data_IF_443742233647
#
_entry.id   IF_443742233647
#
_cell.length_a   1.000
_cell.length_b   1.000
_cell.length_c   1.000
_cell.angle_alpha   90.00
_cell.angle_beta   90.00
_cell.angle_gamma   90.00
#
_symmetry.space_group_name_H-M   'P 1'
#
loop_
_entity.id
_entity.type
_entity.pdbx_description
1 polymer ?
#
# COMPACT_ATOMS: atom_id res chain seq x y z
N UNK A 1 13.57 12.73 -7.66
CA UNK A 1 13.31 12.01 -8.67
C UNK A 1 12.25 11.42 -8.95
N UNK A 2 11.55 11.19 -10.11
CA UNK A 2 10.40 10.50 -10.91
C UNK A 2 10.81 8.58 -11.13
N UNK A 3 9.96 7.97 -10.88
CA UNK A 3 9.94 6.67 -11.37
C UNK A 3 9.14 6.22 -12.33
N UNK A 4 9.13 5.69 -13.36
CA UNK A 4 8.09 5.54 -14.01
C UNK A 4 7.97 3.73 -14.93
N UNK A 5 7.24 3.47 -15.12
CA UNK A 5 7.00 2.09 -15.29
C UNK A 5 6.74 2.19 -16.80
N UNK A 6 7.54 1.27 -17.93
CA UNK A 6 8.12 1.54 -19.36
C UNK A 6 7.24 0.11 -20.18
N UNK A 7 6.35 -0.91 -19.37
CA UNK A 7 5.53 -1.75 -19.41
C UNK A 7 6.49 -3.38 -18.97
N UNK A 8 7.51 -2.81 -18.69
CA UNK A 8 8.39 -4.28 -18.43
C UNK A 8 9.59 -3.90 -17.47
N UNK A 9 9.88 -2.40 -17.18
CA UNK A 9 10.77 -2.37 -15.98
C UNK A 9 10.30 -0.85 -15.81
N UNK A 10 10.42 -0.54 -14.21
CA UNK A 10 10.91 0.61 -13.33
C UNK A 10 11.97 1.14 -13.78
N UNK A 11 12.03 2.57 -13.87
CA UNK A 11 13.13 3.02 -14.36
C UNK A 11 13.02 4.95 -13.81
N UNK A 12 14.20 5.51 -13.36
CA UNK A 12 14.36 6.85 -12.87
C UNK A 12 14.67 7.71 -13.97
N UNK A 13 14.22 8.51 -13.70
CA UNK A 13 15.05 10.22 -14.18
C UNK A 13 15.34 10.50 -13.51
N UNK A 14 16.84 10.45 -13.88
CA UNK A 14 17.82 11.09 -13.05
C UNK A 14 18.49 10.14 -12.07
N UNK A 15 19.24 10.30 -11.42
CA UNK A 15 20.27 9.64 -10.36
C UNK A 15 19.42 9.32 -8.79
N UNK A 16 18.68 8.30 -8.36
CA UNK A 16 18.28 7.91 -7.17
C UNK A 16 19.34 8.31 -6.43
N UNK A 17 18.46 8.93 -4.90
CA UNK A 17 19.50 8.91 -3.58
C UNK A 17 19.81 7.30 -3.19
N UNK A 18 20.48 7.38 -2.06
CA UNK A 18 21.08 5.68 -1.90
C UNK A 18 19.68 5.62 -0.73
N UNK A 19 19.17 4.48 -0.75
CA UNK A 19 18.11 4.09 0.23
C UNK A 19 19.05 4.21 1.73
N UNK A 20 18.11 4.04 3.19
CA UNK A 20 18.57 3.83 4.08
C UNK A 20 18.65 2.39 4.04
N UNK A 21 19.95 2.13 4.69
CA UNK A 21 20.66 1.12 4.76
C UNK A 21 20.82 0.85 6.41
N UNK A 22 20.07 -0.58 7.22
CA UNK A 22 18.92 -1.20 6.46
C UNK A 22 17.41 -0.40 6.16
N UNK A 23 17.01 -1.01 5.18
CA UNK A 23 15.36 -0.31 4.85
C UNK A 23 14.86 -0.58 6.37
N UNK A 24 14.34 0.58 7.00
CA UNK A 24 12.76 -0.12 7.73
C UNK A 24 12.01 1.14 7.35
N UNK A 25 10.55 0.38 8.09
CA UNK A 25 9.76 1.72 7.82
C UNK A 25 9.19 1.64 9.67
N UNK A 26 8.10 2.72 9.52
CA UNK A 26 7.47 3.30 10.69
C UNK A 26 6.38 2.43 10.39
N UNK A 27 5.63 1.76 11.23
CA UNK A 27 4.84 0.47 11.30
C UNK A 27 3.56 1.32 10.72
N UNK A 28 2.60 1.33 9.74
CA UNK A 28 1.70 2.42 9.10
C UNK A 28 0.54 2.20 10.24
N UNK A 29 0.04 1.62 10.83
CA UNK A 29 -0.97 1.36 11.97
C UNK A 29 -0.43 1.23 13.29
N UNK A 30 -1.35 1.49 14.45
CA UNK A 30 -1.39 0.57 15.96
C UNK A 30 -1.53 -0.45 15.67
N UNK A 31 -0.46 -1.56 15.85
CA UNK A 31 -0.44 -3.20 16.24
C UNK A 31 -1.60 -3.64 17.27
N UNK A 32 -1.65 -2.84 18.38
CA UNK A 32 -2.31 -3.03 19.12
C UNK A 32 -4.27 -3.90 19.25
N UNK A 33 -4.13 -3.08 17.64
CA UNK A 33 -5.33 -3.19 17.12
C UNK A 33 -5.92 -4.22 16.05
N UNK A 34 -4.56 -4.85 15.68
CA UNK A 34 -4.65 -6.00 14.47
C UNK A 34 -4.45 -7.44 14.94
N UNK A 35 -6.08 -7.82 14.03
CA UNK A 35 -5.92 -9.53 14.65
C UNK A 35 -5.52 -10.07 13.99
N UNK A 36 -5.18 -9.84 13.04
CA UNK A 36 -4.41 -10.74 11.40
C UNK A 36 -4.06 -10.21 10.30
N UNK A 37 -2.98 -10.86 9.93
CA UNK A 37 -2.43 -10.72 8.47
C UNK A 37 -2.36 -11.07 7.17
N UNK A 38 -2.97 -9.91 6.45
CA UNK A 38 -2.87 -10.16 4.86
C UNK A 38 -1.37 -10.57 4.16
N UNK A 39 -0.66 -11.47 4.02
CA UNK A 39 0.38 -11.75 3.66
C UNK A 39 0.34 -11.60 2.15
N UNK A 40 1.75 -10.97 1.95
CA UNK A 40 2.13 -10.41 0.32
C UNK A 40 2.43 -11.88 -0.63
N UNK A 41 1.64 -12.06 -1.63
CA UNK A 41 1.69 -12.80 -2.54
C UNK A 41 0.91 -14.27 -2.13
N UNK A 42 -0.33 -13.81 -1.39
CA UNK A 42 -1.37 -14.71 -0.90
C UNK A 42 -2.57 -15.03 -2.15
N UNK A 43 -3.38 -15.78 -2.61
CA UNK A 43 -4.07 -15.68 -3.26
C UNK A 43 -5.10 -14.98 -2.49
N UNK A 44 -5.88 -14.19 -3.07
CA UNK A 44 -7.06 -13.61 -2.33
C UNK A 44 -8.31 -13.04 -3.37
N UNK A 45 -9.58 -14.05 -3.17
CA UNK A 45 -11.28 -14.02 -3.96
C UNK A 45 -10.41 -14.46 -5.60
N UNK A 46 -9.58 -15.41 -5.13
CA UNK A 46 -9.20 -15.86 -6.96
C UNK A 46 -7.79 -15.23 -7.61
N UNK A 47 -7.14 -14.29 -7.14
CA UNK A 47 -6.63 -13.23 -7.52
C UNK A 47 -5.12 -13.53 -6.67
N UNK A 48 -4.09 -13.51 -7.37
CA UNK A 48 -3.00 -13.04 -6.77
C UNK A 48 -3.02 -12.11 -6.14
N UNK A 49 -2.45 -11.60 -4.99
CA UNK A 49 -2.31 -10.16 -4.44
C UNK A 49 -0.75 -9.72 -4.19
N UNK A 50 0.36 -9.19 -4.84
CA UNK A 50 1.29 -8.52 -4.52
C UNK A 50 1.44 -7.77 -3.44
N UNK A 51 0.25 -7.27 -3.00
CA UNK A 51 0.78 -6.79 -1.30
C UNK A 51 0.04 -7.36 -0.34
N UNK A 52 0.45 -6.94 0.73
CA UNK A 52 -0.42 -7.53 2.36
C UNK A 52 -1.27 -6.53 2.77
N UNK A 53 -1.10 -6.60 3.94
CA UNK A 53 -2.24 -5.49 5.20
C UNK A 53 -2.56 -5.89 6.49
N UNK A 54 -3.51 -5.50 6.98
CA UNK A 54 -3.66 -5.69 8.25
C UNK A 54 -5.07 -5.67 8.66
N UNK A 55 -5.83 -6.56 9.37
CA UNK A 55 -7.09 -6.80 9.56
C UNK A 55 -7.26 -6.42 11.17
N UNK A 56 -8.54 -5.68 11.07
CA UNK A 56 -8.48 -5.32 12.62
C UNK A 56 -10.11 -5.84 13.07
N UNK A 57 -10.56 -6.71 13.15
CA UNK A 57 -12.05 -7.75 13.70
C UNK A 57 -11.98 -7.97 15.11
N UNK A 58 -11.52 -7.33 16.06
CA UNK A 58 -11.97 -7.02 17.65
C UNK A 58 -12.74 -6.24 17.56
N UNK A 59 -13.81 -6.81 18.76
CA UNK A 59 -15.08 -6.99 19.57
C UNK A 59 -15.67 -5.04 19.54
N UNK A 60 -16.42 -4.75 18.64
CA UNK A 60 -16.87 -3.07 18.65
C UNK A 60 -15.89 -2.54 17.56
N UNK A 61 -15.03 -3.16 16.95
CA UNK A 61 -14.01 -2.43 16.13
C UNK A 61 -15.02 -1.64 14.65
N UNK A 62 -14.41 -0.34 14.20
CA UNK A 62 -15.54 0.41 13.88
C UNK A 62 -14.83 0.63 12.60
N UNK A 63 -13.41 0.35 12.27
CA UNK A 63 -12.21 1.03 11.10
C UNK A 63 -12.35 2.30 11.49
N UNK A 64 -12.54 3.25 12.66
CA UNK A 64 -11.90 4.49 12.96
C UNK A 64 -10.55 4.52 13.59
N UNK A 65 -9.07 4.27 12.72
CA UNK A 65 -7.40 4.34 12.75
C UNK A 65 -7.22 4.97 12.34
N UNK A 66 -5.75 5.86 12.70
CA UNK A 66 -4.92 6.26 12.10
C UNK A 66 -4.13 5.56 11.32
N UNK A 67 -4.06 5.53 9.82
CA UNK A 67 -2.78 5.24 8.89
C UNK A 67 -1.62 6.09 9.00
N UNK A 68 -0.55 5.91 9.07
CA UNK A 68 0.48 6.79 8.59
C UNK A 68 1.61 6.53 7.91
N UNK A 69 2.23 7.14 7.05
CA UNK A 69 3.28 7.10 6.16
C UNK A 69 4.63 5.91 6.44
N UNK A 70 4.65 5.28 6.09
CA UNK A 70 6.08 4.59 6.05
C UNK A 70 7.51 5.13 6.08
N UNK A 71 6.84 5.90 5.29
CA UNK A 71 8.53 6.88 4.98
C UNK A 71 7.96 7.78 4.24
N UNK A 72 8.90 8.82 4.12
CA UNK A 72 9.01 10.09 3.31
C UNK A 72 8.71 9.83 1.86
N UNK A 73 7.68 10.16 1.41
CA UNK A 73 7.31 9.70 -0.65
C UNK A 73 6.80 11.11 -0.52
N UNK A 74 6.73 10.84 -2.41
CA UNK A 74 5.62 11.68 -3.39
C UNK A 74 4.37 11.08 -3.58
N UNK A 75 2.84 11.63 -3.39
CA UNK A 75 2.13 10.92 -3.47
C UNK A 75 2.01 10.96 -5.06
N UNK A 76 2.17 9.74 -5.87
CA UNK A 76 2.02 9.73 -7.31
C UNK A 76 1.08 9.54 -8.56
N UNK A 77 -0.10 8.29 -7.38
CA UNK A 77 -1.07 7.89 -7.92
C UNK A 77 -2.50 7.68 -7.28
N UNK A 78 -3.44 8.07 -7.65
CA UNK A 78 -4.78 8.47 -6.18
C UNK A 78 -6.02 7.54 -7.00
N UNK A 79 -6.91 6.71 -6.75
CA UNK A 79 -7.78 6.09 -7.43
C UNK A 79 -9.10 6.47 -5.72
N UNK A 80 -10.48 7.06 -6.47
CA UNK A 80 -11.13 6.23 -5.94
C UNK A 80 -12.57 5.75 -6.36
N UNK A 81 -13.19 4.96 -5.89
CA UNK A 81 -14.02 3.43 -6.28
C UNK A 81 -15.13 3.12 -5.35
N UNK A 82 -16.02 3.17 -5.77
CA UNK A 82 -17.13 1.88 -5.13
C UNK A 82 -16.66 0.29 -4.81
N UNK A 83 -16.58 -0.16 -3.53
CA UNK A 83 -16.32 -1.56 -3.91
C UNK A 83 -17.56 -1.99 -2.59
N UNK A 84 -18.84 -2.82 -3.32
CA UNK A 84 -19.64 -3.51 -2.17
C UNK A 84 -20.69 -2.22 -2.13
N UNK A 85 -20.49 -0.80 -2.99
CA UNK A 85 -21.26 0.34 -2.43
C UNK A 85 -20.83 1.06 -1.71
N UNK A 86 -19.66 1.04 -0.76
CA UNK A 86 -18.83 1.35 -0.37
C UNK A 86 -17.61 2.56 -0.81
N UNK A 87 -17.57 3.65 -0.29
CA UNK A 87 -16.67 4.50 -1.33
C UNK A 87 -15.12 4.16 -0.74
N UNK A 88 -14.15 3.74 -1.54
CA UNK A 88 -13.02 3.40 -1.11
C UNK A 88 -11.77 3.96 -1.22
N UNK A 89 -10.83 4.37 -1.13
CA UNK A 89 -9.29 5.03 -1.56
C UNK A 89 -8.13 3.74 -1.85
N UNK A 90 -7.53 4.30 -2.89
CA UNK A 90 -6.34 4.12 -3.23
C UNK A 90 -5.48 4.91 -3.58
N UNK A 91 -4.23 4.73 -2.66
CA UNK A 91 -3.03 5.92 -2.70
C UNK A 91 -2.05 5.37 -3.37
N UNK A 92 -0.80 5.56 -4.09
CA UNK A 92 0.20 5.23 -4.54
C UNK A 92 1.74 6.24 -3.98
N UNK A 93 2.49 5.67 -3.23
CA UNK A 93 3.33 6.88 -2.51
C UNK A 93 4.78 6.15 -3.02
N UNK A 94 5.79 6.98 -3.74
CA UNK A 94 7.23 6.71 -4.20
C UNK A 94 8.29 7.75 -3.40
N UNK A 95 8.93 6.94 -2.73
CA UNK A 95 10.46 7.52 -2.68
C UNK A 95 11.18 7.69 -3.36
N UNK A 96 12.27 9.29 -3.38
CA UNK A 96 13.15 9.36 -3.86
C UNK A 96 14.26 8.27 -4.75
N UNK A 97 14.15 7.24 -3.30
CA UNK A 97 15.20 6.42 -3.68
C UNK A 97 14.78 4.85 -4.15
N UNK A 98 13.82 5.07 -4.55
CA UNK A 98 13.23 3.48 -5.54
C UNK A 98 11.98 2.87 -4.61
N UNK A 99 11.71 3.25 -3.40
CA UNK A 99 10.82 2.50 -2.43
C UNK A 99 9.13 3.07 -3.00
N UNK A 100 8.39 2.52 -3.39
CA UNK A 100 7.08 2.73 -3.45
C UNK A 100 6.25 1.72 -2.82
N UNK A 101 5.02 2.54 -1.82
CA UNK A 101 4.31 2.01 -1.09
C UNK A 101 2.83 2.38 -1.85
N UNK A 102 1.93 1.41 -1.28
CA UNK A 102 0.07 1.56 -1.68
C UNK A 102 -0.42 1.23 -0.35
N UNK A 103 -1.28 2.36 -0.01
CA UNK A 103 -2.49 1.62 0.74
C UNK A 103 -3.64 1.89 -0.10
N UNK A 104 -4.87 1.05 0.50
CA UNK A 104 -5.85 0.50 -0.31
C UNK A 104 -6.54 0.39 0.83
N UNK A 105 -8.24 0.41 0.19
CA UNK A 105 -9.30 0.31 1.43
C UNK A 105 -8.91 1.28 2.18
N UNK A 106 -8.89 2.48 2.18
CA UNK A 106 -9.02 3.70 3.15
C UNK A 106 -10.42 3.99 2.83
N UNK A 107 -10.97 4.34 3.71
CA UNK A 107 -12.22 4.93 4.00
C UNK A 107 -12.24 6.46 4.38
N UNK A 108 -11.52 6.87 4.96
CA UNK A 108 -11.04 8.17 5.70
C UNK A 108 -9.56 8.52 5.39
N UNK A 109 -9.74 9.90 4.72
CA UNK A 109 -8.55 10.17 4.79
C UNK A 109 -8.06 11.37 5.03
N UNK A 110 -6.87 12.17 5.68
CA UNK A 110 -5.72 13.27 5.64
C UNK A 110 -6.83 14.42 5.30
N UNK A 111 -6.73 15.52 5.70
CA UNK A 111 -6.88 16.64 4.90
C UNK A 111 -6.24 16.98 3.86
N UNK A 112 -4.99 16.06 3.85
CA UNK A 112 -4.08 16.45 2.21
C UNK A 112 -4.45 15.42 1.41
N UNK A 113 -5.05 14.37 1.88
CA UNK A 113 -5.24 13.16 0.49
C UNK A 113 -6.85 13.47 0.23
N UNK A 114 -7.66 14.06 1.14
CA UNK A 114 -8.87 14.59 1.05
C UNK A 114 -8.92 15.69 -0.02
N UNK A 115 -8.11 16.58 -0.39
CA UNK A 115 -7.75 17.32 -1.58
C UNK A 115 -7.85 16.71 -2.43
N UNK A 116 -6.35 15.79 -2.88
CA UNK A 116 -6.24 15.13 -4.17
C UNK A 116 -7.81 14.39 -4.43
N UNK A 117 -8.21 13.49 -3.14
CA UNK A 117 -9.81 12.53 -4.13
C UNK A 117 -10.80 13.52 -4.44
N UNK A 118 -10.92 14.68 -3.76
CA UNK A 118 -11.50 15.92 -4.35
C UNK A 118 -11.67 15.96 -5.63
N UNK A 119 -10.27 16.34 -6.63
CA UNK A 119 -10.01 16.08 -8.18
C UNK A 119 -10.15 15.20 -8.89
N UNK A 120 -9.91 13.54 -8.24
CA UNK A 120 -10.28 12.07 -9.05
C UNK A 120 -11.48 12.12 -10.09
N UNK A 121 -11.45 11.34 -10.79
CA UNK A 121 -12.88 10.88 -11.41
C UNK A 121 -13.83 10.78 -10.59
N UNK A 122 -14.97 10.70 -10.64
CA UNK A 122 -16.03 10.09 -10.01
C UNK A 122 -15.94 8.66 -9.88
N UNK A 123 -16.38 8.49 -8.81
CA UNK A 123 -15.91 6.29 -8.07
C UNK A 123 -17.35 6.02 -9.00
N UNK A 124 -16.34 4.96 -9.32
CA UNK A 124 -17.09 3.45 -10.16
C UNK A 124 -17.00 2.34 -9.61
N UNK A 125 -18.24 1.81 -9.53
CA UNK A 125 -18.22 0.24 -9.18
C UNK A 125 -17.10 -0.86 -9.65
N UNK A 126 -16.01 -1.65 -8.33
CA UNK A 126 -15.39 -1.88 -8.94
C UNK A 126 -13.57 -1.65 -9.60
N UNK A 127 -13.90 -0.67 -10.22
CA UNK A 127 -13.23 0.62 -10.69
C UNK A 127 -12.06 1.26 -10.37
N UNK A 128 -11.11 0.32 -9.46
CA UNK A 128 -9.68 0.83 -8.64
C UNK A 128 -8.61 1.56 -9.74
N UNK A 129 -8.78 1.66 -11.09
CA UNK A 129 -7.84 1.91 -11.52
C UNK A 129 -7.36 3.73 -10.89
N UNK A 130 -5.97 3.81 -10.56
CA UNK A 130 -5.17 5.25 -10.03
C UNK A 130 -5.09 5.70 -11.56
N UNK A 131 -5.29 7.21 -11.53
CA UNK A 131 -4.95 8.39 -11.69
C UNK A 131 -3.38 9.29 -11.33
N UNK A 132 -2.88 10.18 -12.47
CA UNK A 132 -1.93 10.59 -11.62
C UNK A 132 -2.16 11.84 -10.67
N UNK A 133 -1.87 11.96 -9.92
CA UNK A 133 -2.31 12.66 -8.49
C UNK A 133 -1.06 14.49 -8.98
N UNK A 134 -1.67 15.42 -8.40
CA UNK A 134 -1.26 16.46 -8.74
C UNK A 134 0.58 16.58 -8.39
N UNK A 135 1.58 17.04 -9.21
CA UNK A 135 2.82 16.73 -8.35
C UNK A 135 3.29 17.88 -6.97
N UNK A 136 3.99 17.18 -6.94
CA UNK A 136 4.69 18.12 -5.60
C UNK A 136 4.32 17.57 -3.81
N UNK A 137 3.20 16.68 -4.14
CA UNK A 137 2.41 16.51 -2.71
C UNK A 137 3.21 15.72 -2.42
N UNK A 138 3.68 15.90 -1.13
CA UNK A 138 4.72 14.91 0.38
C UNK A 138 4.14 14.65 1.31
N UNK A 139 4.66 13.74 1.80
CA UNK A 139 3.97 13.07 2.91
C UNK A 139 5.53 12.42 3.51
N UNK A 140 5.50 12.73 5.29
CA UNK A 140 6.82 12.14 6.09
C UNK A 140 6.35 11.53 6.68
N UNK A 141 7.54 10.69 7.33
CA UNK A 141 7.48 9.42 8.28
C UNK A 141 6.34 9.42 9.22
N UNK A 142 5.37 8.96 9.69
CA UNK A 142 4.68 8.96 10.95
C UNK A 142 3.48 9.82 10.41
N UNK A 143 3.66 10.47 9.33
CA UNK A 143 2.43 11.42 9.07
C UNK A 143 1.37 11.23 8.73
N UNK A 144 -0.28 11.45 9.44
CA UNK A 144 -1.68 10.81 9.24
C UNK A 144 -1.99 10.75 7.82
N UNK A 145 -1.85 10.04 6.97
CA UNK A 145 -2.71 9.63 5.77
C UNK A 145 -4.06 9.20 5.55
N UNK A 146 -4.58 8.41 6.56
CA UNK A 146 -5.91 8.13 6.82
C UNK A 146 -6.28 7.89 8.03
N UNK A 147 -7.86 7.99 8.09
CA UNK A 147 -8.62 7.85 9.53
C UNK A 147 -9.42 7.21 9.62
N UNK A 148 -9.22 6.17 8.76
CA UNK A 148 -10.51 5.05 8.63
C UNK A 148 -10.19 4.18 7.63
N UNK A 149 -10.52 2.97 8.12
CA UNK A 149 -10.73 1.88 6.80
C UNK A 149 -11.39 0.93 6.32
N UNK A 150 -11.32 0.27 5.46
CA UNK A 150 -12.25 -1.02 5.18
C UNK A 150 -13.70 -0.66 5.00
N UNK A 151 -14.59 -1.75 5.20
CA UNK A 151 -15.90 -1.76 4.97
C UNK A 151 -16.94 -2.16 5.66
N UNK A 152 -17.60 -0.90 6.47
CA UNK A 152 -18.29 -0.97 7.82
C UNK A 152 -19.47 -1.50 7.34
N UNK A 153 -19.71 -1.37 6.57
CA UNK A 153 -21.86 -2.14 6.27
C UNK A 153 -21.41 -3.50 6.41
N UNK A 154 -20.49 -3.96 5.77
CA UNK A 154 -20.27 -5.99 5.76
C UNK A 154 -19.29 -5.91 7.30
N UNK A 155 -18.90 -4.99 7.51
CA UNK A 155 -18.04 -5.58 9.16
C UNK A 155 -16.81 -5.85 8.92
N UNK A 156 -16.05 -5.51 7.62
CA UNK A 156 -14.85 -5.92 7.41
C UNK A 156 -13.78 -4.49 7.42
N UNK A 157 -12.85 -4.52 8.60
CA UNK A 157 -12.36 -3.75 8.36
C UNK A 157 -10.84 -4.08 8.57
N UNK A 158 -10.34 -4.02 7.05
CA UNK A 158 -8.99 -4.36 6.34
C UNK A 158 -8.96 -2.93 5.50
N UNK A 159 -7.26 -2.97 5.77
CA UNK A 159 -6.67 -2.30 4.41
C UNK A 159 -5.11 -2.81 4.02
N UNK A 160 -5.11 -2.87 3.00
CA UNK A 160 -3.86 -3.31 1.94
C UNK A 160 -2.80 -2.57 2.44
N UNK A 161 -1.63 -3.02 2.70
CA UNK A 161 -0.81 -2.05 2.50
C UNK A 161 0.47 -3.24 1.62
N UNK A 162 0.68 -2.56 0.61
CA UNK A 162 1.62 -2.72 -0.41
C UNK A 162 2.79 -2.32 -0.56
N UNK A 163 4.25 -2.81 -0.60
CA UNK A 163 5.64 -2.11 -0.81
C UNK A 163 6.30 -2.87 -1.76
N UNK A 164 6.90 -1.68 -2.87
CA UNK A 164 7.89 -2.59 -3.65
C UNK A 164 8.87 -1.53 -3.93
N UNK A 165 10.42 -2.63 -3.84
CA UNK A 165 11.50 -2.11 -4.53
C UNK A 165 11.36 -1.57 -6.33
N UNK A 166 11.32 -0.47 -6.58
CA UNK A 166 11.47 -0.17 -7.91
C UNK A 166 12.40 -0.23 -8.83
N UNK A 167 13.75 -0.51 -7.57
CA UNK A 167 14.76 -0.80 -8.62
C UNK A 167 15.36 -2.19 -8.93
N UNK A 168 14.78 -3.17 -8.25
CA UNK A 168 15.17 -4.59 -8.33
C UNK A 168 13.79 -5.54 -8.63
N UNK A 169 13.67 -6.19 -9.25
CA UNK A 169 12.61 -7.51 -9.57
C UNK A 169 13.16 -8.35 -7.95
N UNK A 170 11.93 -8.93 -7.15
CA UNK A 170 12.34 -10.18 -6.35
C UNK A 170 12.46 -10.96 -6.93
N UNK A 171 12.93 -11.90 -5.99
CA UNK A 171 13.55 -13.73 -6.50
C UNK A 171 12.35 -14.35 -7.43
N UNK A 172 11.40 -14.00 -6.89
CA UNK A 172 10.22 -14.90 -7.49
C UNK A 172 9.94 -14.78 -9.17
N UNK A 173 10.45 -13.66 -9.18
CA UNK A 173 10.25 -13.16 -10.57
C UNK A 173 11.49 -13.36 -11.25
N UNK A 174 12.57 -14.06 -11.33
CA UNK A 174 13.25 -15.10 -11.96
C UNK A 174 13.05 -15.85 -12.39
N UNK A 175 11.87 -16.84 -12.18
CA UNK A 175 11.47 -17.96 -13.16
C UNK A 175 10.48 -17.09 -14.21
N UNK A 176 10.56 -17.83 -15.55
CA UNK A 176 9.82 -16.78 -17.01
C UNK A 176 8.50 -17.31 -16.42
N UNK A 177 8.24 -18.83 -15.81
CA UNK A 177 6.81 -19.02 -15.76
C UNK A 177 6.53 -18.49 -15.15
N UNK A 178 6.48 -18.06 -13.85
CA UNK A 178 6.37 -16.85 -12.67
C UNK A 178 5.89 -15.97 -13.30
N UNK A 179 7.06 -15.23 -13.57
CA UNK A 179 6.42 -13.62 -14.49
C UNK A 179 5.20 -13.81 -15.54
N UNK A 180 5.04 -14.96 -16.14
CA UNK A 180 4.40 -14.87 -17.08
C UNK A 180 2.58 -15.34 -16.61
N UNK A 181 2.54 -15.60 -15.13
CA UNK A 181 1.65 -16.16 -15.05
C UNK A 181 0.96 -14.93 -13.44
N UNK A 182 1.90 -13.87 -13.55
CA UNK A 182 1.75 -12.81 -12.56
C UNK A 182 1.77 -11.81 -13.68
N UNK A 183 1.29 -10.73 -14.43
CA UNK A 183 1.93 -10.07 -15.34
C UNK A 183 1.59 -8.31 -14.35
N UNK A 184 2.10 -7.39 -14.76
CA UNK A 184 1.64 -6.01 -14.26
C UNK A 184 3.02 -5.77 -13.60
N UNK A 185 2.54 -4.25 -13.34
CA UNK A 185 3.70 -3.52 -12.75
C UNK A 185 4.03 -3.09 -11.39
N UNK A 186 3.54 -4.72 -10.74
CA UNK A 186 3.95 -4.89 -9.18
C UNK A 186 4.28 -5.84 -8.40
N UNK A 187 3.83 -7.09 -9.17
CA UNK A 187 4.19 -8.39 -9.02
C UNK A 187 5.81 -8.65 -8.55
N UNK A 188 6.65 -8.75 -9.95
CA UNK A 188 8.01 -8.83 -9.88
C UNK A 188 8.61 -7.70 -9.12
N UNK A 189 8.46 -7.10 -7.89
CA UNK A 189 8.96 -5.53 -7.28
C UNK A 189 8.51 -5.76 -5.88
N UNK A 190 7.45 -6.24 -5.88
CA UNK A 190 6.70 -6.37 -4.28
C UNK A 190 7.67 -7.09 -3.84
N UNK A 191 7.68 -6.96 -1.97
CA UNK A 191 8.45 -7.05 -1.54
C UNK A 191 8.03 -7.47 -0.29
N UNK A 192 8.19 -8.31 0.81
CA UNK A 192 8.03 -8.56 2.02
C UNK A 192 8.42 -7.68 3.23
N UNK A 193 7.32 -6.82 3.81
CA UNK A 193 7.96 -5.47 4.49
C UNK A 193 8.03 -6.34 5.80
N UNK A 194 7.65 -6.97 6.07
CA UNK A 194 7.52 -7.64 8.15
C UNK A 194 9.04 -6.95 8.42
N UNK A 195 9.89 -7.51 7.94
CA UNK A 195 11.48 -7.29 8.64
C UNK A 195 11.98 -6.00 7.90
N UNK A 196 11.27 -5.41 8.05
CA UNK A 196 11.32 -3.72 7.42
C UNK A 196 11.02 -3.01 8.41
N UNK A 197 10.07 -3.40 9.14
CA UNK A 197 9.21 -3.14 10.56
C UNK A 197 10.73 -2.36 11.78
N UNK A 198 10.02 -1.78 13.16
CA UNK A 198 10.91 -2.08 13.88
C UNK A 198 10.93 -2.96 14.51
N UNK A 199 12.05 -3.94 15.38
CA UNK A 199 12.43 -4.92 15.80
C UNK A 199 11.00 -5.92 16.63
N UNK A 200 10.53 -4.98 17.30
CA UNK A 200 9.19 -5.40 18.13
C UNK A 200 8.16 -5.69 17.50
N UNK A 201 7.79 -4.77 16.64
CA UNK A 201 6.94 -4.46 15.68
C UNK A 201 6.83 -6.03 14.87
N UNK A 202 8.16 -6.39 14.18
CA UNK A 202 8.30 -7.40 13.70
C UNK A 202 7.85 -8.42 14.07
N UNK A 203 8.10 -8.87 15.24
CA UNK A 203 8.21 -9.82 15.95
C UNK A 203 6.39 -9.79 16.10
N UNK A 204 6.37 -8.88 16.70
CA UNK A 204 4.13 -8.92 16.83
C UNK A 204 3.77 -9.14 15.42
N UNK A 205 4.01 -8.98 14.12
CA UNK A 205 3.43 -8.96 12.93
C UNK A 205 3.77 -10.87 12.31
N UNK A 206 4.82 -11.16 12.78
CA UNK A 206 4.71 -12.52 12.54
C UNK A 206 4.13 -13.46 14.06
N UNK A 207 3.83 -12.94 14.50
CA UNK A 207 3.20 -14.01 15.78
C UNK A 207 1.50 -13.59 15.46
N UNK A 208 1.05 -12.60 14.40
CA UNK A 208 -0.46 -12.35 14.30
C UNK A 208 -0.51 -13.36 13.11
N UNK A 209 -2.07 -14.45 13.52
CA UNK A 209 -2.58 -15.32 12.01
C UNK A 209 -2.13 -15.04 10.79
N UNK A 210 -2.78 -15.46 9.81
CA UNK A 210 -2.76 -15.33 8.54
C UNK A 210 -4.73 -14.89 8.38
N UNK A 211 -4.65 -14.17 7.96
CA UNK A 211 -6.62 -13.66 7.53
C UNK A 211 -7.20 -14.45 6.23
#
# INVERSE_FOLDING_TARGET
VRWQFDGSNWTATGTPPACPTPLTFTTPVDLSRVTSILYPGQLRGGYYKPHGGFRLDGPGETGVVNIVAPMDATITRASQYLSDGELQFLFDFVNDCGIMYRFDHLSGLSAQLQSVASILPPATEGDSRTTEAPPGLTVTAGEIVGTSVGFPVVGNFSFDWGVYDLRQRNTASQEDAWRAAHPGEFAAWAICWFDNLPPGDAATVWSLPAA
#
